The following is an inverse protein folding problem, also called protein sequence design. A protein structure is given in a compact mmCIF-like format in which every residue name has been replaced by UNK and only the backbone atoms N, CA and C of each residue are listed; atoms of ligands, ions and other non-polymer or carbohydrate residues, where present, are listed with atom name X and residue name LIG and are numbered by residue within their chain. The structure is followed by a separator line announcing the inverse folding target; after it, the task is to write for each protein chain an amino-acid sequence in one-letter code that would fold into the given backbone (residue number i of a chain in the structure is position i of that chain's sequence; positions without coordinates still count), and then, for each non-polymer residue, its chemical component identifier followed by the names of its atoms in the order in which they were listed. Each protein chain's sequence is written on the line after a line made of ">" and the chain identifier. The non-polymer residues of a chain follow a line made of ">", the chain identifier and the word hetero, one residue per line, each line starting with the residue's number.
data_IF_016614881730
#
_entry.id   IF_016614881730
#
_cell.length_a   1.000
_cell.length_b   1.000
_cell.length_c   1.000
_cell.angle_alpha   90.00
_cell.angle_beta   90.00
_cell.angle_gamma   90.00
#
_symmetry.space_group_name_H-M   'P 1'
#
loop_
_entity.id
_entity.type
_entity.pdbx_description
1 polymer ?
#
# COMPACT_ATOMS: atom_id res chain seq x y z
N UNK A 1 12.02 6.18 -14.57
CA UNK A 1 10.75 6.16 -13.27
C UNK A 1 12.25 6.28 -11.83
N UNK A 2 11.73 7.07 -11.76
CA UNK A 2 12.61 7.90 -10.36
C UNK A 2 11.53 7.30 -9.02
N UNK A 3 12.29 7.68 -7.93
CA UNK A 3 11.39 7.55 -6.35
C UNK A 3 10.48 8.84 -6.84
N UNK A 4 10.89 9.91 -6.96
CA UNK A 4 10.19 11.36 -6.82
C UNK A 4 9.00 11.57 -8.39
N UNK A 5 9.39 10.07 -8.96
CA UNK A 5 8.03 10.11 -10.79
C UNK A 5 7.40 9.24 -9.78
N UNK A 6 7.27 8.66 -8.90
CA UNK A 6 6.59 7.25 -8.37
C UNK A 6 5.24 8.43 -7.22
N UNK A 7 6.03 9.13 -6.37
CA UNK A 7 5.51 9.97 -5.89
C UNK A 7 4.31 10.84 -6.17
N UNK A 8 4.98 11.91 -7.32
CA UNK A 8 4.14 12.63 -7.87
C UNK A 8 3.35 11.74 -8.28
N UNK A 9 3.23 10.61 -8.87
CA UNK A 9 1.58 9.48 -9.35
C UNK A 9 0.96 9.28 -8.13
N UNK A 10 1.33 8.76 -6.65
CA UNK A 10 1.01 9.17 -5.77
C UNK A 10 0.07 9.77 -5.70
N UNK A 11 0.42 11.35 -5.95
CA UNK A 11 0.06 12.73 -5.36
C UNK A 11 -1.03 12.85 -6.11
N UNK A 12 -1.02 12.68 -7.39
CA UNK A 12 -2.42 12.39 -8.94
C UNK A 12 -3.27 11.86 -8.81
N UNK A 13 -2.87 10.44 -8.32
CA UNK A 13 -4.37 9.79 -7.98
C UNK A 13 -4.89 9.77 -6.63
N UNK A 14 -4.40 10.68 -5.53
CA UNK A 14 -4.77 10.88 -5.02
C UNK A 14 -5.74 12.18 -4.92
N UNK A 15 -4.91 13.04 -5.43
CA UNK A 15 -5.71 14.30 -5.82
C UNK A 15 -6.97 14.45 -7.01
N UNK A 16 -6.76 13.16 -8.25
CA UNK A 16 -7.70 13.35 -8.92
C UNK A 16 -9.06 11.91 -8.33
N UNK A 17 -8.88 11.66 -6.49
CA UNK A 17 -10.16 10.69 -5.98
C UNK A 17 -10.09 9.48 -7.12
N UNK A 18 -8.97 9.21 -7.92
CA UNK A 18 -8.85 7.80 -8.66
C UNK A 18 -7.68 6.82 -7.87
N UNK A 19 -8.30 6.61 -6.67
CA UNK A 19 -7.43 5.71 -5.89
C UNK A 19 -9.13 5.01 -5.77
N UNK A 20 -9.01 4.22 -7.10
CA UNK A 20 -10.41 3.06 -7.61
C UNK A 20 -11.27 2.23 -6.77
N UNK A 21 -9.89 2.20 -5.82
CA UNK A 21 -10.66 0.76 -4.95
C UNK A 21 -10.81 1.30 -3.58
N UNK A 22 -11.74 1.01 -2.75
CA UNK A 22 -11.58 1.27 -0.93
C UNK A 22 -11.16 0.93 -0.73
N UNK A 23 -10.43 1.70 1.00
CA UNK A 23 -8.80 1.44 1.01
C UNK A 23 -8.83 0.07 2.19
N UNK A 24 -10.17 -0.97 1.96
CA UNK A 24 -10.78 -2.26 2.67
C UNK A 24 -9.73 -2.75 1.63
N UNK A 25 -10.60 -2.79 0.17
CA UNK A 25 -10.37 -3.62 -0.88
C UNK A 25 -8.49 -3.47 -1.15
N UNK A 26 -8.20 -1.93 -1.45
CA UNK A 26 -6.59 -1.62 -0.99
C UNK A 26 -6.09 -2.57 -0.31
N UNK A 27 -6.03 -2.45 0.79
CA UNK A 27 -5.47 -3.17 2.18
C UNK A 27 -5.57 -4.89 1.81
N UNK A 28 -6.71 -5.20 1.64
CA UNK A 28 -6.81 -7.10 1.52
C UNK A 28 -6.17 -7.20 0.09
N UNK A 29 -5.95 -6.49 -0.81
CA UNK A 29 -5.46 -6.99 -2.04
C UNK A 29 -3.73 -6.95 -2.09
N UNK A 30 -3.43 -5.79 -1.21
CA UNK A 30 -1.93 -5.80 -0.93
C UNK A 30 -1.71 -6.82 -0.04
N UNK A 31 -2.35 -7.06 1.26
CA UNK A 31 -2.40 -8.51 1.89
C UNK A 31 -1.65 -9.55 0.99
N UNK A 32 -2.95 -9.86 0.14
CA UNK A 32 -3.03 -11.65 -0.64
C UNK A 32 -1.89 -11.04 -1.94
N UNK A 33 -1.55 -9.77 -2.30
CA UNK A 33 -0.06 -9.95 -3.48
C UNK A 33 0.95 -10.08 -2.49
N UNK A 34 1.39 -9.88 -0.88
CA UNK A 34 2.61 -9.71 -0.22
C UNK A 34 2.52 -11.09 0.41
N UNK A 35 1.57 -11.69 0.49
CA UNK A 35 1.74 -12.94 0.94
C UNK A 35 1.90 -14.30 -0.42
N UNK A 36 1.84 -13.73 -1.38
CA UNK A 36 1.99 -14.54 -2.53
C UNK A 36 3.64 -14.15 -3.58
N UNK A 37 3.68 -13.46 -2.64
CA UNK A 37 5.60 -12.60 -2.96
C UNK A 37 6.40 -13.14 -2.08
N UNK A 38 5.81 -13.64 -0.40
CA UNK A 38 6.83 -13.80 0.44
C UNK A 38 7.89 -14.61 0.41
N UNK A 39 7.66 -15.62 -0.05
CA UNK A 39 9.00 -16.56 -0.30
C UNK A 39 10.28 -15.72 -1.07
N UNK A 40 9.93 -15.18 -2.31
CA UNK A 40 11.12 -14.73 -3.03
C UNK A 40 11.69 -13.13 -2.10
N UNK A 41 10.82 -12.58 -0.81
CA UNK A 41 11.08 -11.42 -0.36
C UNK A 41 12.68 -11.58 0.16
N UNK A 42 13.38 -10.88 0.32
CA UNK A 42 14.48 -10.47 1.22
C UNK A 42 13.84 -10.12 2.81
N UNK A 43 14.19 -9.89 4.14
CA UNK A 43 14.23 -9.76 5.30
C UNK A 43 13.88 -8.37 5.05
N UNK A 44 14.47 -7.32 4.73
CA UNK A 44 14.19 -6.55 4.91
C UNK A 44 13.33 -5.43 3.85
N UNK A 45 13.20 -6.38 2.56
CA UNK A 45 11.88 -5.62 1.61
C UNK A 45 10.30 -6.30 2.35
N UNK A 46 10.81 -7.83 3.01
CA UNK A 46 9.90 -8.34 4.02
C UNK A 46 9.07 -7.27 5.04
N UNK A 47 10.15 -6.63 5.81
CA UNK A 47 10.36 -5.86 7.04
C UNK A 47 9.37 -4.14 6.54
N UNK A 48 10.16 -3.86 5.56
CA UNK A 48 9.47 -2.41 4.68
C UNK A 48 8.14 -2.62 4.15
N UNK A 49 7.71 -3.69 3.35
CA UNK A 49 6.48 -3.86 3.09
C UNK A 49 5.54 -4.07 4.20
N UNK A 50 5.91 -5.37 5.37
CA UNK A 50 5.00 -5.08 6.32
C UNK A 50 4.50 -3.76 7.23
N UNK A 51 5.46 -3.12 7.18
CA UNK A 51 5.37 -2.10 7.92
C UNK A 51 4.50 -0.86 6.89
N UNK A 52 4.40 -1.09 5.73
CA UNK A 52 3.44 -0.14 4.79
C UNK A 52 2.32 -0.46 4.52
N UNK A 53 1.87 -1.71 4.69
CA UNK A 53 0.98 -2.61 5.40
C UNK A 53 -0.02 -2.20 6.78
N UNK A 54 1.03 -2.21 7.54
CA UNK A 54 0.09 -1.70 8.59
C UNK A 54 0.04 -0.29 9.15
N UNK A 55 0.49 0.56 8.27
CA UNK A 55 0.41 1.93 8.41
C UNK A 55 -1.17 2.09 7.34
N UNK A 56 -1.16 1.47 6.40
CA UNK A 56 -2.33 1.59 5.35
C UNK A 56 -3.55 0.95 6.34
N UNK A 57 -3.32 0.14 6.98
CA UNK A 57 -4.28 -0.76 7.71
C UNK A 57 -4.90 -0.01 8.91
N UNK A 58 -4.10 0.82 9.71
CA UNK A 58 -4.19 1.91 10.65
C UNK A 58 -4.95 3.33 10.15
N UNK A 59 -4.51 3.65 9.15
CA UNK A 59 -5.37 4.97 8.16
C UNK A 59 -6.74 4.52 7.71
N UNK A 60 -6.94 3.36 7.06
CA UNK A 60 -8.48 2.61 6.89
C UNK A 60 -8.98 2.05 8.10
N UNK A 61 -8.70 1.82 9.90
CA UNK A 61 -9.38 2.04 10.55
C UNK A 61 -9.49 3.31 11.54
N UNK A 62 -8.70 4.24 11.32
CA UNK A 62 -9.08 5.63 11.93
C UNK A 62 -10.25 6.17 11.28
N UNK A 63 -9.88 6.01 9.80
CA UNK A 63 -11.50 6.46 9.11
C UNK A 63 -12.78 5.51 9.31
N UNK A 64 -12.80 4.78 9.95
CA UNK A 64 -14.15 3.51 10.18
C UNK A 64 -14.91 4.24 11.61
N UNK A 65 -13.31 4.67 12.72
CA UNK A 65 -13.97 4.90 14.33
C UNK A 65 -13.18 6.25 14.67
#
# INVERSE_FOLDING_TARGET
>A
MTPDDVISVFEQLNREGRAAVDLDHACASFARWLASAWDDLDAADAALLTSVGAALWREGYARRY
#
